data_IF_135007240431
#
_entry.id   IF_135007240431
#
_cell.length_a   1.000
_cell.length_b   1.000
_cell.length_c   1.000
_cell.angle_alpha   90.00
_cell.angle_beta   90.00
_cell.angle_gamma   90.00
#
_symmetry.space_group_name_H-M   'P 1'
#
loop_
_entity.id
_entity.type
_entity.pdbx_description
1 polymer ?
#
# COMPACT_ATOMS: atom_id res chain seq x y z
N UNK A 1 10.81 -8.41 20.20
CA UNK A 1 10.60 -8.23 19.04
C UNK A 1 9.30 -7.19 18.52
N UNK A 2 8.93 -6.35 19.58
CA UNK A 2 7.59 -5.85 19.30
C UNK A 2 7.75 -4.32 18.82
N UNK A 3 8.55 -4.20 19.03
CA UNK A 3 9.16 -2.66 19.05
C UNK A 3 8.90 -2.36 17.38
N UNK A 4 10.17 -2.84 16.83
CA UNK A 4 10.58 -3.07 15.63
C UNK A 4 9.15 -3.50 14.49
N UNK A 5 8.59 -4.63 14.77
CA UNK A 5 7.42 -4.83 14.94
C UNK A 5 6.22 -3.45 13.90
N UNK A 6 6.19 -3.31 15.57
CA UNK A 6 5.00 -2.03 15.85
C UNK A 6 5.17 -0.98 15.22
N UNK A 7 6.67 -0.92 14.61
CA UNK A 7 7.38 0.34 13.93
C UNK A 7 7.53 0.05 12.85
N UNK A 8 7.78 -1.31 11.97
CA UNK A 8 7.27 -1.19 10.42
C UNK A 8 5.33 -1.26 10.48
N UNK A 9 4.45 -1.66 11.27
CA UNK A 9 3.35 -1.52 10.85
C UNK A 9 3.01 -0.20 10.61
N UNK A 10 3.73 0.76 11.62
CA UNK A 10 3.00 2.54 11.79
C UNK A 10 3.70 2.69 10.41
N UNK A 11 4.90 2.56 9.80
CA UNK A 11 5.36 2.84 7.99
C UNK A 11 4.75 2.55 7.97
N UNK A 12 3.93 0.79 7.42
CA UNK A 12 3.32 0.50 6.60
C UNK A 12 1.77 0.98 6.64
N UNK A 13 1.25 1.89 7.63
CA UNK A 13 -0.47 2.86 7.77
C UNK A 13 0.32 3.78 6.81
N UNK A 14 1.26 4.09 7.41
CA UNK A 14 1.62 5.65 6.90
C UNK A 14 2.03 5.82 5.26
N UNK A 15 2.58 4.67 4.95
CA UNK A 15 2.91 4.28 3.17
C UNK A 15 1.61 4.36 3.00
N UNK A 16 0.78 3.58 3.46
CA UNK A 16 -0.92 3.67 2.73
C UNK A 16 -1.70 4.89 2.93
N UNK A 17 -1.36 5.29 4.20
CA UNK A 17 -2.01 6.69 4.37
C UNK A 17 -1.65 7.78 3.04
N UNK A 18 -0.23 8.30 3.12
CA UNK A 18 0.29 8.85 1.79
C UNK A 18 -0.20 8.41 0.68
N UNK A 19 -0.13 6.96 0.09
CA UNK A 19 -1.06 6.87 -1.23
C UNK A 19 -2.69 7.14 -1.51
N UNK A 20 -2.85 7.01 -0.40
CA UNK A 20 -4.85 7.44 -0.09
C UNK A 20 -4.54 8.80 -0.41
N UNK A 21 -4.29 9.73 0.44
CA UNK A 21 -4.40 11.12 0.66
C UNK A 21 -3.88 11.92 -0.63
N UNK A 22 -2.44 11.58 -0.99
CA UNK A 22 -1.87 12.45 -2.21
C UNK A 22 -2.54 11.48 -3.51
N UNK A 23 -3.34 10.69 -3.42
CA UNK A 23 -4.51 10.45 -5.06
C UNK A 23 -5.86 11.24 -4.33
N UNK A 24 -6.43 11.58 -3.45
CA UNK A 24 -7.44 11.71 -3.23
C UNK A 24 -7.48 13.16 -3.57
N UNK A 25 -6.61 14.14 -2.92
CA UNK A 25 -6.20 15.19 -2.90
C UNK A 25 -6.05 15.92 -4.69
N UNK A 26 -5.34 14.81 -5.28
CA UNK A 26 -5.33 15.37 -7.06
C UNK A 26 -6.74 14.90 -8.02
N UNK A 27 -7.31 14.60 -7.22
CA UNK A 27 -8.41 14.03 -8.00
C UNK A 27 -9.20 14.97 -8.97
N UNK A 28 -9.32 16.42 -8.91
CA UNK A 28 -9.68 17.65 -9.69
C UNK A 28 -8.34 18.31 -10.45
N UNK A 29 -7.14 17.67 -10.05
CA UNK A 29 -6.26 18.37 -10.93
C UNK A 29 -5.37 16.92 -11.12
N UNK A 30 -5.43 16.00 -12.10
CA UNK A 30 -4.94 14.58 -12.04
C UNK A 30 -3.38 14.61 -12.48
N UNK A 31 -2.86 14.40 -11.16
CA UNK A 31 -1.04 13.91 -10.97
C UNK A 31 -0.69 13.29 -10.09
N UNK A 32 0.08 12.50 -10.25
CA UNK A 32 0.59 11.69 -9.06
C UNK A 32 1.28 12.79 -8.18
N UNK A 33 1.03 12.90 -6.81
CA UNK A 33 2.54 13.47 -5.97
C UNK A 33 3.20 12.59 -6.03
N UNK A 34 4.19 13.63 -5.43
CA UNK A 34 5.89 13.45 -5.52
C UNK A 34 5.68 11.93 -4.54
N UNK A 35 4.63 12.29 -3.20
CA UNK A 35 5.13 11.60 -2.02
C UNK A 35 4.19 10.24 -2.15
N UNK A 36 3.19 10.26 -3.51
CA UNK A 36 2.78 8.95 -3.79
C UNK A 36 3.32 7.77 -3.94
N UNK A 37 4.68 7.59 -5.09
CA UNK A 37 6.09 6.66 -5.16
C UNK A 37 6.32 6.44 -3.86
N UNK A 38 6.80 7.05 -2.80
CA UNK A 38 7.70 6.57 -1.85
C UNK A 38 6.64 5.96 -1.00
N UNK A 39 5.06 6.21 -0.72
CA UNK A 39 4.27 6.07 0.17
C UNK A 39 3.80 4.43 -0.25
N UNK A 40 3.85 3.97 -1.38
CA UNK A 40 3.84 2.89 -1.97
C UNK A 40 4.63 1.91 -1.94
N UNK A 41 5.95 2.32 -1.83
CA UNK A 41 7.15 1.62 -1.79
C UNK A 41 7.32 1.43 -0.06
N UNK A 42 7.18 2.54 0.45
CA UNK A 42 7.50 2.29 1.86
C UNK A 42 6.66 0.93 2.20
N UNK A 43 5.07 1.26 2.06
CA UNK A 43 4.28 0.15 2.22
C UNK A 43 5.01 -1.26 1.78
N UNK A 44 4.81 -1.58 0.34
CA UNK A 44 5.56 -2.60 0.06
C UNK A 44 6.78 -3.23 1.17
N UNK A 45 7.87 -2.72 1.14
CA UNK A 45 9.05 -2.82 1.85
C UNK A 45 8.35 -3.17 3.51
N UNK A 46 7.69 -2.05 3.67
CA UNK A 46 7.43 -2.70 5.45
C UNK A 46 6.35 -4.14 5.31
N UNK A 47 5.59 -3.86 4.25
CA UNK A 47 4.53 -5.37 4.02
C UNK A 47 5.39 -6.52 4.59
N UNK A 48 6.47 -7.09 3.62
CA UNK A 48 7.30 -8.11 3.03
C UNK A 48 7.96 -8.01 4.44
N UNK A 49 8.70 -6.73 4.96
CA UNK A 49 8.99 -7.20 6.57
C UNK A 49 8.47 -7.78 7.54
N UNK A 50 6.92 -6.63 7.76
CA UNK A 50 6.16 -7.77 8.35
C UNK A 50 5.58 -9.20 8.59
N UNK A 51 5.68 -9.27 7.27
CA UNK A 51 5.38 -10.72 6.85
C UNK A 51 6.50 -12.08 7.26
N UNK A 52 7.77 -11.51 6.94
CA UNK A 52 8.80 -12.08 6.97
C UNK A 52 9.08 -12.35 8.31
N UNK A 53 9.30 -11.33 9.50
CA UNK A 53 9.50 -11.19 11.09
C UNK A 53 8.01 -12.48 11.41
N UNK A 54 6.70 -11.88 10.83
CA UNK A 54 5.68 -12.71 11.57
C UNK A 54 6.01 -14.71 10.99
N UNK A 55 6.33 -14.97 10.00
CA UNK A 55 6.43 -16.17 9.45
C UNK A 55 7.70 -16.66 10.14
N UNK A 56 8.91 -15.88 10.30
CA UNK A 56 9.70 -16.73 11.02
C UNK A 56 9.59 -16.17 12.74
N UNK A 57 8.29 -16.50 12.95
CA UNK A 57 7.93 -17.11 14.23
C UNK A 57 8.13 -15.57 15.73
N UNK A 58 8.98 -14.96 15.38
CA UNK A 58 9.39 -13.50 15.78
C UNK A 58 8.11 -12.38 16.05
N UNK A 59 6.52 -12.79 15.50
CA UNK A 59 5.59 -12.03 15.80
C UNK A 59 4.81 -12.58 17.05
N UNK A 60 5.10 -13.44 17.21
CA UNK A 60 3.97 -14.50 18.03
C UNK A 60 2.85 -14.79 18.14
N UNK A 61 2.63 -14.72 16.20
CA UNK A 61 1.30 -15.52 15.47
C UNK A 61 1.89 -15.91 14.33
N UNK A 62 1.62 -16.71 13.66
CA UNK A 62 1.25 -17.36 12.37
C UNK A 62 0.64 -16.29 11.24
N UNK A 63 0.79 -15.41 10.30
CA UNK A 63 0.03 -15.03 9.57
C UNK A 63 -0.33 -15.91 8.56
N UNK A 64 -1.93 -15.10 7.91
CA UNK A 64 -2.85 -16.02 6.88
C UNK A 64 -1.90 -16.03 6.13
N UNK A 65 -1.58 -16.78 5.48
CA UNK A 65 -0.84 -16.56 4.13
C UNK A 65 -2.05 -16.14 3.00
N UNK A 66 -2.66 -16.90 2.56
CA UNK A 66 -4.03 -16.37 1.69
C UNK A 66 -4.43 -15.12 1.38
N UNK A 67 -4.73 -14.80 3.33
CA UNK A 67 -4.90 -12.81 3.25
C UNK A 67 -3.51 -12.22 2.99
N UNK A 68 -2.40 -12.54 3.13
CA UNK A 68 -1.52 -11.82 2.57
C UNK A 68 -1.31 -11.85 1.55
N UNK A 69 -1.20 -13.18 0.80
CA UNK A 69 -1.06 -12.84 -0.45
C UNK A 69 -1.86 -12.44 -1.77
N UNK A 70 -3.31 -12.30 -0.67
CA UNK A 70 -4.30 -11.60 -1.77
C UNK A 70 -3.99 -9.61 -1.70
N UNK A 71 -3.50 -9.23 -0.60
CA UNK A 71 -3.34 -8.39 -0.13
C UNK A 71 -1.80 -7.81 -0.82
N UNK A 72 -0.92 -8.60 -1.14
CA UNK A 72 0.37 -8.26 -1.64
C UNK A 72 0.24 -8.22 -3.60
N UNK A 73 -0.95 -8.98 -3.55
CA UNK A 73 -1.34 -8.86 -5.35
C UNK A 73 -2.02 -7.53 -5.26
N UNK A 74 -2.86 -6.80 -4.93
CA UNK A 74 -3.22 -5.52 -4.71
C UNK A 74 -2.34 -4.27 -4.53
N UNK A 75 -1.54 -4.99 -3.76
CA UNK A 75 -0.24 -3.50 -3.30
C UNK A 75 0.54 -3.32 -4.56
N UNK A 76 0.88 -4.67 -5.42
CA UNK A 76 1.68 -4.70 -6.64
C UNK A 76 1.03 -4.04 -8.07
N UNK A 77 -0.69 -3.93 -7.99
CA UNK A 77 -1.10 -3.52 -8.64
C UNK A 77 -0.57 -2.20 -8.54
N UNK A 78 -1.50 -1.62 -7.17
CA UNK A 78 -1.56 -0.16 -6.93
C UNK A 78 0.02 0.42 -7.41
N UNK A 79 0.92 -0.39 -6.90
CA UNK A 79 2.91 0.22 -7.33
C UNK A 79 2.90 0.36 -8.35
N UNK A 80 2.22 -0.46 -9.68
CA UNK A 80 2.11 -0.47 -11.01
C UNK A 80 1.74 0.40 -12.17
N UNK A 81 0.49 1.29 -10.89
CA UNK A 81 -0.56 2.21 -11.39
C UNK A 81 0.57 3.16 -10.95
N UNK A 82 0.95 3.41 -9.93
CA UNK A 82 2.10 4.70 -9.14
C UNK A 82 2.91 4.95 -10.13
N UNK A 83 4.30 3.73 -10.43
CA UNK A 83 5.20 3.76 -11.17
C UNK A 83 4.61 4.00 -12.69
N UNK A 84 3.93 3.73 -13.39
CA UNK A 84 3.13 4.60 -14.95
C UNK A 84 2.96 5.55 -14.80
N UNK A 85 2.06 5.98 -13.88
CA UNK A 85 1.77 7.39 -13.71
C UNK A 85 2.84 8.57 -13.52
N UNK A 86 4.18 7.87 -13.10
CA UNK A 86 4.91 8.89 -12.60
C UNK A 86 5.84 8.89 -13.74
N UNK A 87 6.19 7.91 -14.69
CA UNK A 87 6.63 7.84 -15.53
C UNK A 87 5.84 8.28 -17.33
N UNK A 88 4.63 8.31 -17.02
CA UNK A 88 3.47 8.63 -17.91
C UNK A 88 2.80 9.34 -17.50
N UNK A 89 3.09 10.94 -16.85
CA UNK A 89 1.73 11.61 -16.78
C UNK A 89 0.52 11.70 -17.46
N UNK A 90 0.97 12.18 -18.54
CA UNK A 90 -0.02 12.17 -19.83
C UNK A 90 -1.20 11.06 -19.63
N UNK A 91 -1.10 10.10 -19.11
CA UNK A 91 -2.00 8.85 -18.72
C UNK A 91 -2.69 8.82 -17.71
N UNK A 92 -2.13 9.97 -16.66
CA UNK A 92 -3.10 10.04 -15.24
C UNK A 92 -4.07 10.70 -15.25
N UNK A 93 -5.55 9.95 -15.55
CA UNK A 93 -6.73 10.98 -15.40
C UNK A 93 -7.57 10.83 -14.59
N UNK A 94 -8.59 11.24 -13.69
CA UNK A 94 -9.06 11.24 -12.34
C UNK A 94 -9.77 9.90 -12.41
N UNK A 95 -10.26 9.10 -13.39
CA UNK A 95 -10.42 7.73 -13.25
C UNK A 95 -9.20 6.98 -13.03
N UNK A 96 -8.14 6.89 -13.58
CA UNK A 96 -6.71 6.82 -12.99
C UNK A 96 -6.11 6.55 -11.52
N UNK A 97 -6.68 7.78 -10.91
CA UNK A 97 -6.29 8.35 -9.38
C UNK A 97 -7.46 7.50 -8.67
N UNK A 98 -8.61 7.17 -9.45
CA UNK A 98 -9.82 6.96 -8.53
C UNK A 98 -9.53 5.56 -8.40
N UNK A 99 -8.92 4.98 -9.23
CA UNK A 99 -8.66 3.48 -9.31
C UNK A 99 -7.84 3.06 -8.39
N UNK A 100 -6.89 4.17 -8.60
CA UNK A 100 -5.45 3.79 -6.96
C UNK A 100 -6.00 3.87 -5.80
N UNK A 101 -6.81 5.25 -5.78
CA UNK A 101 -7.96 5.19 -4.42
C UNK A 101 -8.53 4.24 -3.49
N UNK A 102 -9.10 3.87 -4.80
CA UNK A 102 -10.36 2.45 -4.52
C UNK A 102 -9.30 1.27 -4.30
N UNK A 103 -8.27 0.74 -5.23
CA UNK A 103 -7.06 -0.32 -4.48
C UNK A 103 -6.73 0.06 -3.39
N UNK A 104 -6.33 0.99 -2.78
CA UNK A 104 -5.94 1.50 -1.78
C UNK A 104 -6.99 1.32 -0.18
N UNK A 105 -8.15 1.53 -0.85
CA UNK A 105 -9.31 1.30 0.26
C UNK A 105 -9.94 0.00 0.65
N UNK A 106 -9.41 -0.79 -1.01
CA UNK A 106 -9.50 -2.18 -0.77
C UNK A 106 -8.94 -3.03 -0.11
N UNK A 107 -7.31 -2.55 -0.60
CA UNK A 107 -6.62 -3.30 0.51
C UNK A 107 -6.67 -3.12 1.86
N UNK A 108 -6.70 -1.84 2.50
CA UNK A 108 -6.98 -1.25 3.66
C UNK A 108 -8.76 -2.16 4.52
N UNK A 109 -9.05 -2.21 3.49
CA UNK A 109 -10.70 -3.51 3.92
C UNK A 109 -10.53 -4.56 4.50
N UNK A 110 -9.81 -5.16 3.09
CA UNK A 110 -9.42 -6.49 3.36
C UNK A 110 -8.09 -6.48 4.65
N UNK A 111 -7.50 -5.97 4.58
CA UNK A 111 -6.78 -5.69 6.45
C UNK A 111 -7.35 -5.69 7.15
N UNK A 112 -8.83 -4.86 7.75
CA UNK A 112 -9.45 -5.28 8.72
C UNK A 112 -10.50 -6.23 8.75
N UNK A 113 -11.27 -6.33 7.79
CA UNK A 113 -12.87 -6.94 7.50
C UNK A 113 -12.48 -8.49 7.18
N UNK A 114 -11.39 -8.99 7.12
CA UNK A 114 -10.90 -10.30 6.57
C UNK A 114 -10.54 -10.86 8.16
N UNK A 115 -11.07 -11.81 8.96
CA UNK A 115 -10.93 -12.52 9.47
C UNK A 115 -10.10 -13.97 8.84
#
# INVERSE_FOLDING_TARGET
MDLVYNLLVVLHLLGWAIVLGGTLVNLRTPKIATGVLHGILTALVTGILIVGIASAGLAGHEPNTTKVAVKLVVALVVATLVILGVRKPSRVTTGYLGAIAGLTALNVAIAVLWR
#
